data_IF_988373503215
#
_entry.id   IF_988373503215
#
_cell.length_a   1.000
_cell.length_b   1.000
_cell.length_c   1.000
_cell.angle_alpha   90.00
_cell.angle_beta   90.00
_cell.angle_gamma   90.00
#
_symmetry.space_group_name_H-M   'P 1'
#
loop_
_entity.id
_entity.type
_entity.pdbx_description
1 polymer ?
#
# COMPACT_ATOMS: atom_id res chain seq x y z
N UNK A 1 -47.19 -70.93 16.41
CA UNK A 1 -47.90 -70.06 17.56
C UNK A 1 -47.05 -71.00 18.87
N UNK A 2 -46.78 -70.10 19.73
CA UNK A 2 -46.23 -68.77 20.08
C UNK A 2 -44.94 -68.54 20.37
N UNK A 3 -43.68 -68.02 20.02
CA UNK A 3 -42.26 -67.69 20.39
C UNK A 3 -42.13 -67.24 21.44
N UNK A 4 -41.28 -68.28 22.79
CA UNK A 4 -40.58 -67.14 23.88
C UNK A 4 -39.64 -66.34 23.55
N UNK A 5 -39.83 -65.02 24.12
CA UNK A 5 -38.91 -64.15 24.00
C UNK A 5 -38.20 -64.13 25.31
N UNK A 6 -36.80 -64.37 24.79
CA UNK A 6 -35.36 -64.32 25.22
C UNK A 6 -35.59 -62.82 26.06
N UNK A 7 -35.36 -62.52 27.24
CA UNK A 7 -35.24 -61.50 28.08
C UNK A 7 -33.50 -61.30 27.60
N UNK A 8 -33.13 -60.24 27.01
CA UNK A 8 -31.82 -59.41 26.52
C UNK A 8 -31.31 -59.35 27.90
N UNK A 9 -30.32 -59.89 28.40
CA UNK A 9 -29.31 -59.69 29.44
C UNK A 9 -28.69 -58.27 28.85
N UNK A 10 -28.88 -56.30 29.01
CA UNK A 10 -28.39 -55.73 29.10
C UNK A 10 -26.77 -55.77 29.33
N UNK A 11 -26.05 -55.27 28.15
CA UNK A 11 -24.57 -54.76 28.01
C UNK A 11 -24.51 -54.11 28.52
N UNK A 12 -23.73 -54.00 29.32
CA UNK A 12 -22.89 -52.44 30.32
C UNK A 12 -22.51 -51.74 29.05
N UNK A 13 -23.06 -50.70 28.96
CA UNK A 13 -22.57 -49.14 28.57
C UNK A 13 -20.99 -49.28 28.58
N UNK A 14 -20.14 -49.31 27.40
CA UNK A 14 -18.62 -48.80 27.29
C UNK A 14 -18.64 -47.23 26.91
N UNK A 15 -19.14 -46.44 28.11
CA UNK A 15 -18.58 -44.99 27.83
C UNK A 15 -16.99 -44.75 27.97
N UNK A 16 -16.43 -45.26 27.07
CA UNK A 16 -14.77 -45.65 26.93
C UNK A 16 -14.59 -43.45 26.84
N UNK A 17 -14.47 -42.98 27.93
CA UNK A 17 -14.14 -41.85 27.89
C UNK A 17 -12.46 -42.08 26.78
N UNK A 18 -12.82 -41.02 25.56
CA UNK A 18 -12.52 -40.58 24.17
C UNK A 18 -11.59 -39.79 25.20
N UNK A 19 -11.06 -39.41 25.74
CA UNK A 19 -9.65 -38.78 25.80
C UNK A 19 -9.42 -37.67 24.69
N UNK A 20 -10.12 -36.91 23.91
CA UNK A 20 -9.28 -36.25 23.42
C UNK A 20 -8.38 -35.35 23.57
N UNK A 21 -7.16 -35.85 23.69
CA UNK A 21 -6.00 -35.35 24.38
C UNK A 21 -5.67 -34.02 23.37
N UNK A 22 -6.41 -32.74 23.64
CA UNK A 22 -6.22 -31.72 23.69
C UNK A 22 -4.51 -31.35 23.20
N UNK A 23 -4.14 -31.86 21.99
CA UNK A 23 -3.29 -30.65 21.01
C UNK A 23 -2.25 -29.87 22.07
N UNK A 24 -1.85 -29.65 23.09
CA UNK A 24 -1.64 -28.29 23.59
C UNK A 24 -1.67 -27.04 22.19
N UNK A 25 -2.30 -26.34 22.74
CA UNK A 25 -2.31 -25.08 21.94
C UNK A 25 -1.14 -24.05 21.74
N UNK A 26 0.15 -24.72 22.16
CA UNK A 26 1.40 -24.13 22.03
C UNK A 26 2.66 -24.86 21.50
N UNK A 27 2.34 -25.98 20.44
CA UNK A 27 3.41 -26.28 20.03
C UNK A 27 3.81 -25.53 18.79
N UNK A 28 3.27 -24.40 18.38
CA UNK A 28 3.56 -23.61 17.66
C UNK A 28 5.23 -23.77 17.62
N UNK A 29 6.06 -23.85 16.51
CA UNK A 29 7.57 -23.36 16.68
C UNK A 29 7.73 -22.04 16.35
N UNK A 30 8.66 -21.26 16.20
CA UNK A 30 8.91 -19.76 16.01
C UNK A 30 8.87 -19.55 14.54
N UNK A 31 9.18 -20.67 13.68
CA UNK A 31 8.62 -20.78 12.09
C UNK A 31 7.35 -20.59 12.26
N UNK A 32 6.35 -21.30 12.56
CA UNK A 32 5.15 -21.10 12.91
C UNK A 32 4.47 -19.99 12.93
N UNK A 33 5.34 -19.18 13.78
CA UNK A 33 5.09 -17.37 13.80
C UNK A 33 5.36 -16.63 12.97
N UNK A 34 6.96 -17.05 12.57
CA UNK A 34 7.34 -16.04 11.34
C UNK A 34 6.87 -16.46 9.90
N UNK A 35 6.25 -17.43 9.85
CA UNK A 35 5.10 -18.44 8.55
C UNK A 35 3.73 -17.32 8.89
N UNK A 36 3.68 -16.71 10.06
CA UNK A 36 2.20 -16.01 9.72
C UNK A 36 1.91 -14.37 9.30
N UNK A 37 1.84 -14.18 8.44
CA UNK A 37 1.59 -13.29 7.72
C UNK A 37 1.62 -11.45 8.51
N UNK A 38 0.40 -11.50 9.48
CA UNK A 38 0.21 -10.62 9.89
C UNK A 38 1.41 -10.03 10.91
N UNK A 39 2.05 -11.35 11.73
CA UNK A 39 3.73 -11.25 12.72
C UNK A 39 4.37 -10.68 11.79
N UNK A 40 4.81 -11.29 10.53
CA UNK A 40 5.66 -11.40 9.60
C UNK A 40 5.21 -9.74 8.67
N UNK A 41 4.52 -9.11 8.76
CA UNK A 41 3.92 -7.88 8.13
C UNK A 41 4.28 -6.91 9.53
N UNK A 42 4.25 -7.30 10.77
CA UNK A 42 4.49 -6.11 11.58
C UNK A 42 5.83 -5.79 11.91
N UNK A 43 6.43 -6.96 11.85
CA UNK A 43 8.06 -7.02 12.28
C UNK A 43 8.70 -6.13 10.93
N UNK A 44 8.20 -6.34 9.72
CA UNK A 44 8.74 -5.72 8.64
C UNK A 44 8.20 -4.90 8.06
N UNK A 45 7.57 -4.23 9.07
CA UNK A 45 6.61 -2.38 9.10
C UNK A 45 8.23 -1.57 10.09
N UNK A 46 8.87 -2.66 10.92
CA UNK A 46 9.70 -1.56 11.80
C UNK A 46 10.83 -1.48 10.94
N UNK A 47 11.57 -2.57 9.92
CA UNK A 47 12.41 -2.46 9.08
C UNK A 47 12.88 -1.74 7.75
N UNK A 48 13.91 -1.28 8.27
CA UNK A 48 13.68 0.01 7.09
C UNK A 48 14.15 -1.22 5.65
N UNK A 49 13.94 -0.20 4.23
CA UNK A 49 14.07 -1.22 2.87
C UNK A 49 15.13 -1.94 2.84
N UNK A 50 16.78 -1.79 3.33
CA UNK A 50 17.67 -1.95 2.95
C UNK A 50 17.86 -3.58 4.42
N UNK A 51 17.16 -3.39 5.62
CA UNK A 51 17.38 -4.39 6.28
C UNK A 51 16.30 -5.62 5.62
N UNK A 52 15.24 -5.15 5.26
CA UNK A 52 13.98 -6.14 4.53
C UNK A 52 14.83 -6.69 3.32
N UNK A 53 15.41 -6.45 2.36
CA UNK A 53 16.45 -6.52 1.69
C UNK A 53 17.42 -7.81 2.02
N UNK A 54 17.95 -7.20 3.01
CA UNK A 54 19.04 -8.31 3.68
C UNK A 54 18.21 -9.65 4.25
N UNK A 55 16.73 -9.00 4.54
CA UNK A 55 15.97 -10.53 5.49
C UNK A 55 15.79 -11.03 4.41
N UNK A 56 14.98 -10.37 2.89
CA UNK A 56 14.75 -11.38 2.29
C UNK A 56 15.97 -12.39 1.50
N UNK A 57 16.99 -12.04 1.53
CA UNK A 57 18.17 -12.76 1.13
C UNK A 57 18.83 -14.09 1.82
N UNK A 58 18.18 -13.69 2.92
CA UNK A 58 18.44 -15.40 4.29
C UNK A 58 17.67 -15.87 4.12
N UNK A 59 16.76 -16.33 3.24
CA UNK A 59 15.52 -17.15 3.42
C UNK A 59 14.28 -17.17 1.68
N UNK A 60 14.36 -17.72 1.36
CA UNK A 60 13.49 -18.14 0.20
C UNK A 60 11.87 -18.73 0.73
N UNK A 61 11.87 -19.08 2.12
CA UNK A 61 10.60 -19.73 2.65
C UNK A 61 9.31 -18.06 2.77
N UNK A 62 9.87 -17.42 2.93
CA UNK A 62 9.12 -15.70 3.05
C UNK A 62 8.79 -15.23 1.85
N UNK A 63 9.18 -16.05 0.59
CA UNK A 63 9.40 -15.18 -0.32
C UNK A 63 7.56 -14.77 -0.55
N UNK A 64 6.39 -15.67 -0.47
CA UNK A 64 5.03 -15.49 -0.40
C UNK A 64 4.77 -14.25 0.29
N UNK A 65 5.09 -13.90 1.32
CA UNK A 65 5.08 -12.72 2.57
C UNK A 65 5.62 -11.87 2.19
N UNK A 66 6.86 -11.47 1.15
CA UNK A 66 7.49 -10.86 0.82
C UNK A 66 7.08 -10.09 -0.56
N UNK A 67 6.41 -11.02 -1.51
CA UNK A 67 5.49 -10.78 -2.53
C UNK A 67 3.80 -9.80 -2.31
N UNK A 68 3.32 -10.43 -0.94
CA UNK A 68 2.30 -9.96 -0.47
C UNK A 68 2.54 -8.21 0.05
N UNK A 69 3.79 -8.58 1.01
CA UNK A 69 4.19 -7.17 1.58
C UNK A 69 4.68 -5.97 0.65
N UNK A 70 5.45 -6.32 -0.72
CA UNK A 70 5.34 -5.80 -1.29
C UNK A 70 4.16 -4.89 -2.47
N UNK A 71 3.31 -5.66 -2.58
CA UNK A 71 2.17 -5.46 -3.60
C UNK A 71 1.22 -4.32 -2.22
N UNK A 72 1.81 -4.65 -0.96
CA UNK A 72 0.99 -3.92 0.33
C UNK A 72 1.53 -2.40 0.73
N UNK A 73 2.60 -2.59 0.90
CA UNK A 73 3.62 -1.31 1.53
C UNK A 73 3.88 -0.59 0.37
N UNK A 74 4.39 -0.93 -0.60
CA UNK A 74 4.82 -0.25 -2.26
C UNK A 74 3.73 0.06 -2.85
N UNK A 75 2.60 -0.56 -2.45
CA UNK A 75 1.53 -0.10 -3.37
C UNK A 75 1.00 1.79 -3.89
N UNK A 76 1.43 2.09 -5.30
CA UNK A 76 1.52 3.02 -5.68
C UNK A 76 -0.10 3.85 -5.86
N UNK A 77 -0.87 3.08 -5.97
CA UNK A 77 -2.55 3.69 -6.25
C UNK A 77 -2.71 3.72 -4.84
N UNK A 78 -2.19 3.28 -3.66
CA UNK A 78 -2.79 3.44 -2.42
C UNK A 78 -2.18 4.31 -2.00
N UNK A 79 -0.85 5.33 -2.34
CA UNK A 79 0.00 6.57 -2.12
C UNK A 79 -0.84 7.37 -2.62
N UNK A 80 -1.03 7.50 -4.27
CA UNK A 80 -1.71 8.51 -5.01
C UNK A 80 -3.32 8.81 -4.79
N UNK A 81 -4.10 7.86 -3.79
CA UNK A 81 -5.28 8.21 -3.57
C UNK A 81 -5.70 9.21 -2.70
N UNK A 82 -4.23 9.99 -2.20
CA UNK A 82 -4.53 11.35 -1.82
C UNK A 82 -4.53 12.31 -2.13
N UNK A 83 -3.95 12.54 -3.41
CA UNK A 83 -4.11 13.22 -4.15
C UNK A 83 -4.87 13.06 -5.76
N UNK A 84 -5.67 12.07 -5.96
CA UNK A 84 -6.46 11.32 -7.24
C UNK A 84 -7.50 10.67 -6.58
N UNK A 85 -8.73 10.81 -7.20
CA UNK A 85 -9.82 10.05 -6.93
C UNK A 85 -9.80 8.89 -7.61
N UNK A 86 -9.15 9.02 -8.70
CA UNK A 86 -8.43 7.72 -9.41
C UNK A 86 -7.33 7.48 -9.87
N UNK A 87 -6.58 7.18 -9.08
CA UNK A 87 -4.94 7.08 -9.43
C UNK A 87 -4.45 5.79 -10.11
N UNK A 88 -5.49 4.87 -11.04
CA UNK A 88 -4.91 4.31 -11.86
C UNK A 88 -4.81 5.26 -13.32
N UNK A 89 -5.93 6.03 -13.51
CA UNK A 89 -6.57 6.86 -14.32
C UNK A 89 -5.31 8.32 -14.65
N UNK A 90 -4.93 8.68 -13.39
CA UNK A 90 -3.97 9.45 -12.71
C UNK A 90 -2.57 9.46 -13.11
N UNK A 91 -1.81 8.18 -13.21
CA UNK A 91 -1.02 7.72 -13.83
C UNK A 91 -1.11 6.97 -15.19
N UNK A 92 -1.84 6.92 -15.67
CA UNK A 92 -2.01 6.71 -17.14
C UNK A 92 -1.71 7.84 -17.72
N UNK A 93 -2.18 9.24 -17.15
CA UNK A 93 -1.85 10.23 -17.80
C UNK A 93 -0.67 11.14 -17.73
N UNK A 94 0.28 10.87 -16.18
CA UNK A 94 1.14 10.31 -15.96
C UNK A 94 2.38 10.46 -17.31
N UNK A 95 1.49 8.99 -17.40
CA UNK A 95 2.79 7.95 -18.75
C UNK A 95 2.58 8.79 -19.95
N UNK A 96 1.59 9.18 -20.37
CA UNK A 96 1.11 9.89 -21.64
C UNK A 96 2.16 11.32 -21.71
N UNK A 97 1.69 11.82 -20.40
CA UNK A 97 2.39 13.05 -20.41
C UNK A 97 4.07 12.96 -20.24
N UNK A 98 4.94 11.99 -20.59
CA UNK A 98 6.12 11.70 -19.61
C UNK A 98 6.46 12.15 -18.19
N UNK A 99 5.66 12.39 -17.20
CA UNK A 99 5.43 12.93 -16.26
C UNK A 99 6.21 11.85 -14.82
N UNK A 100 6.67 13.32 -14.64
CA UNK A 100 7.81 12.17 -13.45
C UNK A 100 7.86 12.81 -11.89
N UNK A 101 7.19 11.72 -11.00
CA UNK A 101 6.74 11.94 -9.80
C UNK A 101 8.18 12.23 -8.70
N UNK A 102 8.43 13.16 -7.89
CA UNK A 102 9.51 13.99 -7.41
C UNK A 102 9.45 14.06 -6.11
N UNK A 103 10.12 14.96 -4.98
CA UNK A 103 10.03 15.58 -4.01
C UNK A 103 9.69 14.54 -3.00
N UNK A 104 8.63 15.22 -1.87
CA UNK A 104 8.71 14.48 -0.50
C UNK A 104 7.78 13.33 -0.72
N UNK A 105 6.92 13.55 -1.79
CA UNK A 105 6.19 11.82 -1.69
C UNK A 105 7.18 10.76 -2.38
N UNK A 106 8.07 10.93 -3.19
CA UNK A 106 9.48 10.01 -3.30
C UNK A 106 9.81 9.36 -2.65
N UNK A 107 10.45 9.99 -1.56
CA UNK A 107 10.78 9.80 -0.38
C UNK A 107 10.04 9.18 0.76
N UNK A 108 9.00 9.50 0.93
CA UNK A 108 7.63 9.12 1.60
C UNK A 108 7.52 7.43 1.16
N UNK A 109 7.48 6.92 -0.14
CA UNK A 109 6.89 5.86 -0.91
C UNK A 109 8.02 5.00 -0.89
N UNK A 110 9.34 5.39 -0.97
CA UNK A 110 10.32 4.68 -0.47
C UNK A 110 11.00 4.32 0.99
N UNK A 111 11.11 5.35 1.63
CA UNK A 111 10.67 5.28 3.43
C UNK A 111 9.71 4.30 4.10
N UNK A 112 8.41 3.81 3.22
CA UNK A 112 7.03 3.23 3.79
C UNK A 112 6.58 4.88 4.41
N UNK A 113 6.79 5.97 4.89
CA UNK A 113 5.85 7.02 5.99
C UNK A 113 5.21 8.14 5.20
N UNK A 114 4.18 8.39 6.14
CA UNK A 114 3.46 9.21 5.46
C UNK A 114 3.14 10.70 6.15
N UNK A 115 3.65 11.44 5.50
CA UNK A 115 4.06 13.22 5.84
C UNK A 115 2.58 13.65 5.64
N UNK A 116 1.82 14.17 7.04
CA UNK A 116 0.28 14.54 6.49
C UNK A 116 -0.23 15.91 5.77
N UNK A 117 1.02 16.61 5.93
CA UNK A 117 0.90 17.62 5.51
C UNK A 117 2.07 18.22 3.45
N UNK A 118 2.25 16.88 3.72
CA UNK A 118 3.17 16.97 2.28
C UNK A 118 2.38 16.91 1.19
N UNK A 119 2.66 17.27 0.20
CA UNK A 119 2.30 18.05 -1.18
C UNK A 119 2.48 16.81 -2.18
N UNK A 120 2.61 16.41 -3.48
CA UNK A 120 2.99 16.08 -4.57
C UNK A 120 3.73 16.72 -5.90
N UNK A 121 5.03 16.69 -5.92
CA UNK A 121 5.67 17.37 -7.16
C UNK A 121 5.74 16.52 -8.52
N UNK A 122 5.20 17.02 -9.06
CA UNK A 122 5.59 16.23 -10.33
C UNK A 122 6.06 17.21 -11.70
N UNK A 123 7.08 16.66 -12.51
CA UNK A 123 7.75 17.45 -13.30
C UNK A 123 7.29 16.85 -14.44
N UNK A 124 7.18 17.62 -15.37
CA UNK A 124 6.36 17.15 -16.87
C UNK A 124 7.66 18.30 -17.89
N UNK A 125 7.72 17.31 -19.20
CA UNK A 125 8.78 18.02 -19.80
C UNK A 125 8.04 18.72 -21.02
N UNK A 126 8.31 20.16 -21.04
CA UNK A 126 7.05 21.38 -21.40
C UNK A 126 8.11 21.48 -22.94
N UNK A 127 9.19 21.37 -23.26
CA UNK A 127 9.65 21.37 -24.64
C UNK A 127 10.51 20.32 -24.88
N UNK A 128 10.34 19.55 -26.02
CA UNK A 128 9.39 20.41 -26.92
C UNK A 128 7.95 19.75 -27.31
N UNK A 129 7.53 19.31 -26.10
CA UNK A 129 6.30 18.24 -26.26
C UNK A 129 5.08 19.55 -25.52
N UNK A 130 4.06 19.49 -25.91
CA UNK A 130 2.59 20.29 -25.19
C UNK A 130 2.35 19.26 -23.82
N UNK A 131 3.26 18.65 -23.28
CA UNK A 131 2.73 18.04 -22.51
C UNK A 131 2.61 18.52 -21.17
N UNK A 132 3.07 19.38 -20.61
CA UNK A 132 2.72 20.21 -19.58
C UNK A 132 1.60 20.82 -19.32
N UNK A 133 1.14 21.24 -20.72
CA UNK A 133 -0.29 21.54 -20.64
C UNK A 133 -1.40 20.97 -20.72
N UNK A 134 -1.01 19.84 -21.41
CA UNK A 134 -2.29 18.37 -21.57
C UNK A 134 -2.54 18.18 -20.39
N UNK A 135 -1.38 17.93 -19.24
CA UNK A 135 -1.22 17.11 -18.44
C UNK A 135 -2.34 18.87 -17.07
N UNK A 136 -1.73 19.77 -17.03
CA UNK A 136 -2.24 20.59 -16.33
C UNK A 136 -4.05 20.86 -16.75
N UNK A 137 -4.41 20.68 -18.27
CA UNK A 137 -5.77 20.77 -18.49
C UNK A 137 -6.22 19.44 -17.72
N UNK A 138 -5.61 18.71 -17.86
CA UNK A 138 -6.29 17.33 -16.91
C UNK A 138 -6.21 17.35 -15.41
N UNK A 139 -5.51 17.74 -14.52
CA UNK A 139 -5.29 17.94 -13.01
C UNK A 139 -6.71 19.34 -12.95
N UNK A 140 -7.28 20.05 -13.63
CA UNK A 140 -7.98 21.01 -13.72
C UNK A 140 -9.28 20.57 -14.07
N UNK A 141 -9.73 20.22 -15.32
CA UNK A 141 -10.67 19.58 -15.91
C UNK A 141 -11.12 18.23 -15.35
N UNK A 142 -10.13 16.97 -14.75
CA UNK A 142 -10.35 16.17 -14.62
C UNK A 142 -10.33 15.37 -12.85
N UNK A 143 -9.29 16.10 -12.43
CA UNK A 143 -8.85 15.43 -10.88
C UNK A 143 -9.79 16.90 -9.96
N UNK A 144 -9.75 18.48 -10.71
CA UNK A 144 -10.67 19.54 -9.68
C UNK A 144 -10.00 20.26 -9.38
N UNK A 145 -8.42 20.00 -9.40
CA UNK A 145 -7.41 21.21 -8.43
C UNK A 145 -7.67 22.52 -9.65
N UNK A 146 -7.10 23.41 -8.67
CA UNK A 146 -6.94 25.00 -9.15
C UNK A 146 -5.39 25.28 -9.16
N UNK A 147 -5.17 26.20 -9.84
CA UNK A 147 -3.94 26.95 -9.87
C UNK A 147 -3.41 28.11 -8.79
N UNK A 148 -2.45 27.89 -7.91
CA UNK A 148 -2.07 28.73 -6.58
C UNK A 148 -1.15 30.07 -7.45
N UNK A 149 -1.54 30.72 -6.85
CA UNK A 149 -0.34 31.92 -7.56
C UNK A 149 0.91 32.08 -7.44
N UNK A 150 1.39 32.35 -8.33
CA UNK A 150 3.07 31.59 -8.14
C UNK A 150 3.96 32.90 -7.51
N UNK A 151 3.77 33.27 -6.29
CA UNK A 151 4.30 34.65 -5.77
C UNK A 151 5.34 33.80 -4.67
N UNK A 152 5.44 32.55 -4.35
CA UNK A 152 5.96 31.87 -3.12
C UNK A 152 7.36 31.00 -3.65
N UNK A 153 7.89 31.11 -4.98
CA UNK A 153 8.80 30.15 -5.10
C UNK A 153 10.26 30.99 -5.14
N UNK A 154 10.17 32.09 -4.11
CA UNK A 154 12.25 33.21 -4.32
C UNK A 154 12.48 32.51 -3.29
N UNK A 155 13.18 31.26 -3.45
CA UNK A 155 14.14 30.62 -2.42
C UNK A 155 15.27 30.13 -3.14
N UNK A 156 14.41 29.32 -4.18
CA UNK A 156 16.05 28.98 -5.01
C UNK A 156 16.17 28.86 -6.56
N UNK A 157 17.01 29.90 -6.61
CA UNK A 157 17.78 30.11 -7.86
C UNK A 157 17.95 29.04 -8.86
N UNK A 158 17.38 28.32 -9.99
CA UNK A 158 17.38 27.87 -10.77
C UNK A 158 17.45 28.49 -11.63
N UNK A 159 18.48 27.86 -12.97
CA UNK A 159 19.12 28.96 -14.12
C UNK A 159 17.32 28.62 -15.21
N UNK A 160 17.50 29.46 -15.86
CA UNK A 160 16.08 30.20 -17.20
C UNK A 160 16.15 28.92 -18.05
N UNK A 161 16.92 27.87 -18.04
CA UNK A 161 16.78 26.84 -18.87
C UNK A 161 16.24 25.10 -18.84
N UNK A 162 16.18 25.18 -17.51
CA UNK A 162 16.25 23.88 -16.59
C UNK A 162 15.09 23.64 -15.81
N UNK A 163 14.13 24.71 -15.92
CA UNK A 163 12.55 23.96 -15.15
C UNK A 163 11.92 24.48 -15.93
N UNK A 164 11.84 23.86 -16.91
CA UNK A 164 10.23 23.87 -18.04
C UNK A 164 9.15 23.07 -17.02
N UNK A 165 8.48 23.88 -16.16
CA UNK A 165 6.72 23.47 -16.00
C UNK A 165 7.35 22.95 -14.64
N UNK A 166 7.85 23.26 -13.43
CA UNK A 166 7.20 22.71 -11.93
C UNK A 166 5.51 23.87 -11.86
N UNK A 167 5.02 22.52 -11.86
CA UNK A 167 3.59 22.12 -11.40
C UNK A 167 3.51 21.94 -9.77
N UNK A 168 4.26 22.79 -9.19
CA UNK A 168 4.52 22.71 -7.58
C UNK A 168 3.21 23.67 -7.05
N UNK A 169 2.06 23.06 -5.99
CA UNK A 169 0.99 23.14 -5.49
C UNK A 169 -0.27 23.22 -6.08
N UNK A 170 -0.98 22.24 -6.61
CA UNK A 170 -1.92 21.86 -6.21
C UNK A 170 -2.91 21.80 -4.92
N UNK A 171 -3.23 22.43 -4.00
CA UNK A 171 -4.15 22.65 -2.94
C UNK A 171 -5.31 21.53 -3.13
N UNK A 172 -5.62 20.92 -2.34
CA UNK A 172 -6.99 20.15 -2.46
C UNK A 172 -7.58 20.63 -1.87
N UNK A 173 -9.13 21.67 -3.22
CA UNK A 173 -10.33 22.75 -2.38
C UNK A 173 -10.64 21.29 -1.61
N UNK A 174 -10.64 22.08 -0.31
CA UNK A 174 -11.40 21.03 1.20
C UNK A 174 -12.74 21.17 0.65
N UNK A 175 -13.72 20.51 0.52
CA UNK A 175 -15.11 20.41 0.57
C UNK A 175 -15.55 20.44 1.99
N UNK A 176 -15.76 21.82 2.03
CA UNK A 176 -15.74 22.41 3.70
C UNK A 176 -17.26 22.53 3.51
N UNK A 177 -18.28 22.41 2.69
CA UNK A 177 -19.63 22.94 2.59
C UNK A 177 -20.25 21.68 1.83
N UNK A 178 -20.53 20.76 2.37
CA UNK A 178 -21.90 19.88 2.62
C UNK A 178 -21.99 19.59 4.06
N UNK A 179 -22.52 20.29 4.57
CA UNK A 179 -23.51 20.16 5.62
C UNK A 179 -24.99 20.46 4.82
#
# INVERSE_FOLDING_TARGET
MPRKKKRRKGTPSKVSSESAVREPLFSRTWRDLFLNYTIFEIICTHLNPRDLFALRATTKQLSKSFYTLFKTQWNINRSLSRFSRDPVRFRSMMAQCDALISGSFALQFFARTVWMDADLDIYVQSYPTKNAAVFGDYLIAGEGYALDNVEEMNGYEYSQTQINEILSFMSLVSNSQLR
#
